data_IF_324136442838
#
_entry.id   IF_324136442838
#
_cell.length_a   1.000
_cell.length_b   1.000
_cell.length_c   1.000
_cell.angle_alpha   90.00
_cell.angle_beta   90.00
_cell.angle_gamma   90.00
#
_symmetry.space_group_name_H-M   'P 1'
#
loop_
_entity.id
_entity.type
_entity.pdbx_description
1 polymer ?
#
# COMPACT_ATOMS: atom_id res chain seq x y z
N UNK A 1 -38.34 -8.45 -44.48
CA UNK A 1 -37.74 -9.38 -44.53
C UNK A 1 -36.35 -9.62 -43.93
N UNK A 2 -35.54 -8.73 -43.92
CA UNK A 2 -33.93 -8.84 -43.52
C UNK A 2 -33.88 -9.46 -42.07
N UNK A 3 -34.78 -9.45 -40.71
CA UNK A 3 -34.13 -10.07 -39.58
C UNK A 3 -34.38 -11.14 -39.45
N UNK A 4 -34.97 -12.15 -40.29
CA UNK A 4 -34.25 -13.69 -40.21
C UNK A 4 -33.68 -14.41 -40.74
N UNK A 5 -32.56 -13.37 -41.27
CA UNK A 5 -31.35 -14.11 -41.84
C UNK A 5 -30.22 -13.94 -41.08
N UNK A 6 -30.04 -12.73 -40.08
CA UNK A 6 -28.92 -12.93 -39.37
C UNK A 6 -29.15 -13.36 -38.31
N UNK A 7 -30.66 -13.63 -37.60
CA UNK A 7 -30.58 -14.88 -36.41
C UNK A 7 -30.34 -16.45 -37.07
N UNK A 8 -30.46 -16.33 -37.88
CA UNK A 8 -29.72 -17.82 -38.62
C UNK A 8 -28.49 -17.99 -39.27
N UNK A 9 -28.07 -16.95 -39.13
CA UNK A 9 -26.52 -16.56 -38.99
C UNK A 9 -25.29 -16.75 -38.21
N UNK A 10 -26.35 -16.42 -36.94
CA UNK A 10 -25.91 -16.09 -35.46
C UNK A 10 -25.50 -17.93 -34.44
N UNK A 11 -26.93 -18.34 -34.86
CA UNK A 11 -26.62 -19.80 -34.79
C UNK A 11 -26.14 -20.79 -35.02
N UNK A 12 -26.22 -20.48 -36.71
CA UNK A 12 -24.45 -21.48 -37.28
C UNK A 12 -23.38 -21.10 -36.71
N UNK A 13 -22.61 -19.87 -36.51
CA UNK A 13 -21.44 -19.58 -35.78
C UNK A 13 -21.38 -20.16 -34.10
N UNK A 14 -22.52 -20.02 -33.02
CA UNK A 14 -22.81 -21.00 -32.20
C UNK A 14 -22.38 -22.18 -32.20
N UNK A 15 -22.87 -22.69 -33.43
CA UNK A 15 -22.52 -24.55 -33.37
C UNK A 15 -21.26 -24.74 -33.81
N UNK A 16 -20.69 -23.91 -34.71
CA UNK A 16 -19.12 -24.04 -35.49
C UNK A 16 -17.85 -24.09 -34.04
N UNK A 17 -18.43 -23.20 -32.76
CA UNK A 17 -17.23 -23.79 -32.26
C UNK A 17 -17.01 -24.19 -30.99
N UNK A 18 -18.54 -25.57 -30.55
CA UNK A 18 -18.45 -26.48 -29.64
C UNK A 18 -18.07 -27.95 -30.52
N UNK A 19 -17.52 -28.18 -31.69
CA UNK A 19 -17.35 -29.21 -32.18
C UNK A 19 -15.60 -30.02 -32.34
N UNK A 20 -14.60 -28.74 -31.52
CA UNK A 20 -13.15 -29.47 -30.78
C UNK A 20 -13.02 -29.91 -29.72
N UNK A 21 -13.82 -30.63 -28.90
CA UNK A 21 -13.35 -31.13 -28.19
C UNK A 21 -13.06 -32.61 -28.16
N UNK A 22 -11.68 -32.52 -28.81
CA UNK A 22 -11.10 -33.84 -28.69
C UNK A 22 -10.60 -34.67 -27.53
N UNK A 23 -11.80 -35.66 -27.36
CA UNK A 23 -11.62 -36.68 -25.91
C UNK A 23 -10.29 -37.40 -26.26
N UNK A 24 -9.11 -37.21 -25.80
CA UNK A 24 -8.33 -38.11 -25.44
C UNK A 24 -8.38 -39.19 -24.59
N UNK A 25 -8.61 -40.79 -25.77
CA UNK A 25 -9.01 -41.70 -24.74
C UNK A 25 -7.84 -42.61 -24.35
N UNK A 26 -7.39 -42.98 -23.10
CA UNK A 26 -6.33 -43.15 -22.46
C UNK A 26 -5.85 -44.79 -23.18
N UNK A 27 -4.87 -44.69 -23.62
CA UNK A 27 -4.35 -46.00 -23.81
C UNK A 27 -3.93 -47.00 -22.88
N UNK A 28 -4.43 -47.95 -22.87
CA UNK A 28 -4.13 -49.12 -21.94
C UNK A 28 -2.70 -49.56 -22.06
N UNK A 29 -1.67 -49.45 -20.79
CA UNK A 29 -0.19 -49.54 -20.67
C UNK A 29 -0.85 -50.57 -19.19
N UNK A 30 -0.90 -52.34 -19.63
CA UNK A 30 -0.74 -53.33 -18.79
C UNK A 30 1.12 -53.38 -18.59
N UNK A 31 1.49 -52.76 -17.42
CA UNK A 31 2.78 -53.11 -16.93
C UNK A 31 2.44 -53.65 -15.58
N UNK A 32 2.37 -55.06 -15.29
CA UNK A 32 2.86 -55.35 -13.98
C UNK A 32 3.94 -55.21 -13.13
N UNK A 33 3.89 -54.04 -11.45
CA UNK A 33 5.17 -54.38 -10.80
C UNK A 33 4.19 -53.54 -9.53
N UNK A 34 4.39 -54.37 -8.41
CA UNK A 34 4.09 -54.01 -6.94
C UNK A 34 4.98 -53.36 -6.50
N UNK A 35 4.46 -51.82 -6.49
CA UNK A 35 5.16 -51.00 -5.40
C UNK A 35 3.74 -50.59 -4.90
N UNK A 36 3.58 -50.42 -3.23
CA UNK A 36 2.74 -49.52 -2.73
C UNK A 36 2.54 -48.42 -3.04
N UNK A 37 1.09 -48.50 -3.23
CA UNK A 37 -0.03 -47.54 -2.81
C UNK A 37 0.27 -46.57 -2.06
N UNK A 38 0.87 -45.49 -2.52
CA UNK A 38 1.37 -43.98 -1.65
C UNK A 38 0.46 -43.27 -2.38
N UNK A 39 -1.06 -43.39 -1.71
CA UNK A 39 -1.87 -42.27 -1.89
C UNK A 39 -0.70 -41.06 -2.14
N UNK A 40 -1.45 -40.24 -3.26
CA UNK A 40 -0.86 -38.86 -3.38
C UNK A 40 -1.05 -37.73 -2.20
N UNK A 41 -0.69 -37.68 -1.13
CA UNK A 41 -0.94 -36.82 -0.20
C UNK A 41 -1.49 -35.95 -1.17
N UNK A 42 -2.43 -35.01 -0.83
CA UNK A 42 -2.54 -33.84 -1.59
C UNK A 42 -1.76 -32.79 -0.87
N UNK A 43 -0.81 -32.21 -1.08
CA UNK A 43 -0.31 -31.09 -0.29
C UNK A 43 -0.72 -30.09 -0.48
N UNK A 44 -1.44 -29.93 1.28
CA UNK A 44 -1.96 -28.85 1.82
C UNK A 44 -1.21 -27.71 1.78
N UNK A 45 -1.72 -26.38 0.88
CA UNK A 45 -1.13 -24.58 1.17
C UNK A 45 -0.84 -24.42 2.32
N UNK A 46 0.68 -24.03 2.75
CA UNK A 46 0.57 -23.25 3.69
C UNK A 46 -0.23 -22.17 4.20
N UNK A 47 -0.89 -21.75 5.30
CA UNK A 47 -1.71 -21.10 5.35
C UNK A 47 -0.52 -19.69 5.77
N UNK A 48 -0.02 -19.25 4.34
CA UNK A 48 0.88 -18.47 4.53
C UNK A 48 -0.11 -16.92 4.10
N UNK A 49 0.06 -15.58 4.64
CA UNK A 49 -0.48 -14.68 3.71
C UNK A 49 0.72 -13.59 4.09
N UNK A 50 1.18 -13.57 2.30
CA UNK A 50 2.33 -12.41 2.13
C UNK A 50 1.81 -11.04 3.09
N UNK A 51 0.91 -10.60 2.86
CA UNK A 51 0.38 -8.89 3.42
C UNK A 51 0.36 -8.98 4.92
N UNK A 52 0.40 -10.12 5.74
CA UNK A 52 -0.30 -10.24 7.19
C UNK A 52 1.36 -9.15 7.72
N UNK A 53 0.87 -8.78 8.71
CA UNK A 53 2.08 -8.12 9.53
C UNK A 53 2.37 -9.18 10.83
N UNK A 54 3.90 -9.54 10.81
CA UNK A 54 4.53 -10.36 11.90
C UNK A 54 4.45 -11.64 10.97
N UNK A 55 4.04 -12.08 9.63
CA UNK A 55 3.86 -13.52 9.66
C UNK A 55 5.70 -13.99 9.16
N UNK A 56 5.67 -14.92 9.73
CA UNK A 56 6.36 -16.22 9.82
C UNK A 56 6.73 -16.32 8.53
N UNK A 57 8.12 -16.16 7.83
CA UNK A 57 8.57 -16.84 6.44
C UNK A 57 7.72 -18.60 6.36
N UNK A 58 7.30 -18.16 4.72
CA UNK A 58 6.37 -19.48 4.81
C UNK A 58 7.44 -21.01 4.93
N UNK A 59 8.82 -20.91 5.06
CA UNK A 59 9.76 -21.80 4.97
C UNK A 59 9.84 -22.51 6.42
N UNK A 60 9.90 -21.46 7.24
CA UNK A 60 10.28 -21.35 8.66
C UNK A 60 8.46 -22.35 8.97
N UNK A 61 7.21 -22.19 8.57
CA UNK A 61 5.96 -22.71 8.80
C UNK A 61 5.89 -24.16 7.72
N UNK A 62 6.75 -24.68 7.49
CA UNK A 62 7.01 -25.50 6.65
C UNK A 62 7.32 -26.94 7.45
N UNK A 63 8.43 -25.81 8.59
CA UNK A 63 9.25 -26.96 8.94
C UNK A 63 8.60 -26.96 10.94
N UNK A 64 7.71 -26.28 11.04
CA UNK A 64 6.59 -25.91 12.23
C UNK A 64 5.69 -27.41 12.12
N UNK A 65 4.72 -27.17 11.43
CA UNK A 65 3.43 -27.87 10.93
C UNK A 65 4.11 -29.56 10.91
N UNK A 66 2.74 -30.56 11.30
CA UNK A 66 3.16 -32.11 11.61
C UNK A 66 3.04 -32.38 10.13
N UNK A 67 2.33 -31.84 9.13
CA UNK A 67 1.84 -31.66 7.59
C UNK A 67 2.89 -30.64 6.96
N UNK A 68 4.30 -31.42 6.18
CA UNK A 68 4.44 -30.59 5.14
C UNK A 68 3.64 -30.02 4.30
N UNK A 69 3.27 -28.75 4.53
CA UNK A 69 2.65 -27.98 3.98
C UNK A 69 3.55 -27.25 2.31
N UNK A 70 2.52 -26.94 1.33
CA UNK A 70 3.76 -25.92 0.29
C UNK A 70 3.41 -24.49 0.23
N UNK A 71 4.51 -24.25 0.16
CA UNK A 71 5.04 -23.02 -0.21
C UNK A 71 4.29 -22.05 -1.83
N UNK A 72 3.65 -21.05 -1.53
CA UNK A 72 3.78 -20.72 -3.36
C UNK A 72 4.89 -19.96 -3.23
N UNK A 73 5.26 -20.46 -4.80
CA UNK A 73 6.84 -19.89 -6.09
C UNK A 73 7.04 -19.51 -5.32
N UNK A 74 8.52 -20.50 -4.66
CA UNK A 74 9.41 -19.43 -3.88
C UNK A 74 10.20 -19.27 -5.04
N UNK A 75 11.33 -18.37 -5.51
CA UNK A 75 12.34 -18.27 -5.98
C UNK A 75 13.78 -18.76 -5.20
N UNK A 76 14.71 -18.97 -6.07
CA UNK A 76 15.83 -19.78 -5.45
C UNK A 76 16.44 -18.36 -4.36
N UNK A 77 17.48 -18.75 -3.35
CA UNK A 77 17.91 -18.14 -2.37
C UNK A 77 19.47 -17.25 -2.67
N UNK A 78 19.72 -17.88 -3.82
CA UNK A 78 20.61 -17.33 -4.43
C UNK A 78 20.67 -16.34 -5.68
N UNK A 79 19.46 -15.82 -5.66
CA UNK A 79 19.05 -14.75 -6.85
C UNK A 79 18.53 -13.71 -6.14
N UNK A 80 18.38 -12.61 -6.18
CA UNK A 80 17.89 -11.22 -5.74
C UNK A 80 16.65 -11.26 -5.50
N UNK A 81 15.77 -11.06 -4.66
CA UNK A 81 14.65 -10.66 -4.12
C UNK A 81 13.26 -10.32 -5.21
N UNK A 82 12.67 -10.59 -5.52
CA UNK A 82 11.63 -9.82 -6.27
C UNK A 82 10.90 -8.41 -5.61
N UNK A 83 10.61 -7.96 -5.92
CA UNK A 83 10.18 -6.32 -5.37
C UNK A 83 9.10 -6.76 -4.30
N UNK A 84 8.84 -5.53 -3.36
CA UNK A 84 7.79 -6.10 -2.64
C UNK A 84 6.63 -5.26 -2.95
N UNK A 85 5.18 -5.72 -2.93
CA UNK A 85 4.13 -5.06 -3.23
C UNK A 85 4.14 -3.52 -2.32
N UNK A 86 3.90 -2.51 -2.63
CA UNK A 86 3.38 -1.13 -2.00
C UNK A 86 1.58 -1.23 -1.71
N UNK A 87 1.56 -1.49 -0.24
CA UNK A 87 0.07 -1.49 0.06
C UNK A 87 -0.80 0.06 0.20
N UNK A 88 -1.38 -0.23 1.32
CA UNK A 88 -2.17 0.84 1.81
C UNK A 88 -1.22 1.80 2.34
N UNK A 89 -0.90 3.22 2.27
CA UNK A 89 -0.13 4.03 2.74
C UNK A 89 -1.52 4.83 3.48
N UNK A 90 -1.46 5.12 4.98
CA UNK A 90 -2.09 6.15 5.50
C UNK A 90 -1.85 6.95 6.12
N UNK A 91 -2.13 8.25 6.21
CA UNK A 91 -1.63 9.96 6.66
C UNK A 91 -2.75 9.61 7.53
N UNK A 92 -1.68 9.99 8.89
CA UNK A 92 -2.07 10.51 10.02
C UNK A 92 -1.93 11.79 10.44
N UNK A 93 -2.77 12.72 9.99
CA UNK A 93 -2.18 14.01 9.70
C UNK A 93 -2.27 15.08 11.00
N UNK A 94 -2.61 14.26 12.11
CA UNK A 94 -2.83 15.06 13.16
C UNK A 94 -1.44 15.19 14.04
N UNK A 95 -0.67 13.75 13.56
CA UNK A 95 0.49 13.24 14.28
C UNK A 95 1.97 12.77 13.19
N UNK A 96 1.49 13.81 11.96
CA UNK A 96 2.18 14.47 11.13
C UNK A 96 3.08 13.18 10.75
N UNK A 97 2.55 12.06 10.86
CA UNK A 97 3.07 10.24 10.01
C UNK A 97 2.70 9.50 9.44
N UNK A 98 3.29 8.84 8.73
CA UNK A 98 2.25 8.02 8.06
C UNK A 98 3.21 6.87 7.98
N UNK A 99 1.59 5.62 7.82
CA UNK A 99 1.50 4.29 8.48
C UNK A 99 1.68 3.59 6.81
N UNK A 100 2.93 2.86 6.64
CA UNK A 100 3.14 2.21 5.06
C UNK A 100 2.92 0.43 5.65
N UNK A 101 2.16 0.05 4.49
CA UNK A 101 2.08 -1.05 4.56
C UNK A 101 2.12 -2.30 3.36
N UNK A 102 2.97 -2.83 3.29
CA UNK A 102 3.46 -3.80 2.14
C UNK A 102 3.08 -5.36 2.62
N UNK A 103 3.04 -5.83 1.18
CA UNK A 103 3.07 -7.30 1.06
C UNK A 103 4.67 -7.84 0.48
N UNK A 104 4.91 -9.19 0.99
CA UNK A 104 6.31 -9.64 0.68
C UNK A 104 6.31 -10.35 -0.62
N UNK A 105 7.23 -10.33 -1.37
CA UNK A 105 7.81 -10.57 -2.59
C UNK A 105 7.39 -12.57 -2.24
N UNK A 106 6.91 -13.11 -3.52
CA UNK A 106 7.24 -14.85 -3.39
C UNK A 106 8.56 -15.48 -2.74
N UNK A 107 9.43 -14.12 -3.23
CA UNK A 107 11.39 -14.74 -3.13
C UNK A 107 11.71 -14.78 -1.81
N UNK A 108 12.36 -15.31 -1.34
CA UNK A 108 13.51 -15.46 -0.04
C UNK A 108 13.63 -14.07 0.45
N UNK A 109 13.14 -13.28 1.23
CA UNK A 109 13.89 -12.13 2.11
C UNK A 109 14.17 -12.34 3.09
N UNK A 110 15.34 -11.77 3.62
CA UNK A 110 16.23 -11.40 4.85
C UNK A 110 16.06 -10.29 5.70
N UNK A 111 15.41 -9.32 4.87
CA UNK A 111 15.48 -7.98 5.69
C UNK A 111 14.36 -7.02 4.57
N UNK A 112 13.86 -5.85 4.91
CA UNK A 112 13.99 -4.79 4.02
C UNK A 112 13.77 -3.84 4.42
N UNK A 113 13.88 -2.42 3.75
CA UNK A 113 14.33 -1.32 3.30
C UNK A 113 13.30 0.02 3.21
N UNK A 114 13.28 1.00 3.63
CA UNK A 114 12.13 2.13 2.80
C UNK A 114 13.03 2.80 2.85
N UNK A 115 12.97 3.74 1.38
CA UNK A 115 13.86 4.32 0.26
C UNK A 115 12.56 5.09 0.49
N UNK A 116 12.76 6.55 0.85
CA UNK A 116 12.22 8.12 0.88
C UNK A 116 12.76 9.32 0.20
N UNK A 117 12.46 9.85 -0.35
CA UNK A 117 13.30 11.56 -1.20
C UNK A 117 12.23 12.11 -1.23
N UNK A 118 12.12 13.32 -1.29
CA UNK A 118 11.30 14.64 -1.80
C UNK A 118 11.52 14.59 -3.40
N UNK A 119 10.35 15.11 -3.87
CA UNK A 119 10.52 14.82 -5.53
C UNK A 119 11.90 15.45 -6.19
N UNK A 120 12.53 16.37 -5.41
CA UNK A 120 14.15 17.14 -6.49
C UNK A 120 15.15 15.99 -5.19
N UNK A 121 14.82 15.37 -4.11
CA UNK A 121 15.61 15.13 -3.32
C UNK A 121 16.86 14.03 -3.22
N UNK A 122 17.13 13.72 -2.36
CA UNK A 122 18.49 12.23 -2.96
C UNK A 122 17.76 11.38 -1.64
N UNK A 123 17.46 10.12 -2.22
CA UNK A 123 16.97 9.53 -1.69
C UNK A 123 17.54 8.58 -0.16
N UNK A 124 16.53 8.84 0.51
CA UNK A 124 17.07 8.91 1.99
C UNK A 124 16.68 7.30 2.50
N UNK A 125 17.68 6.11 3.07
CA UNK A 125 17.42 5.00 2.97
C UNK A 125 17.44 4.35 5.20
N UNK A 126 16.18 3.95 5.45
CA UNK A 126 15.59 3.91 6.13
C UNK A 126 16.90 2.64 7.12
N UNK A 127 16.72 2.27 8.60
CA UNK A 127 17.50 1.29 9.29
C UNK A 127 16.33 -0.30 8.27
N UNK A 128 17.52 -1.45 8.89
CA UNK A 128 16.54 -2.65 8.20
C UNK A 128 15.43 -2.82 9.21
N UNK A 129 14.54 -4.06 8.77
CA UNK A 129 13.30 -4.28 8.50
C UNK A 129 13.35 -5.37 9.13
N UNK A 130 12.96 -6.29 9.48
CA UNK A 130 12.96 -7.70 9.97
C UNK A 130 12.40 -7.89 8.84
N UNK A 131 12.26 -8.83 8.42
CA UNK A 131 11.65 -10.12 6.93
C UNK A 131 10.20 -10.64 7.52
N UNK A 132 9.83 -10.49 8.52
CA UNK A 132 8.88 -10.32 9.05
C UNK A 132 8.04 -8.99 9.18
N UNK A 133 8.07 -7.90 8.95
CA UNK A 133 7.61 -6.41 9.07
C UNK A 133 6.93 -6.49 7.72
N UNK A 134 5.60 -6.06 8.11
CA UNK A 134 4.91 -5.63 6.65
C UNK A 134 4.55 -4.33 7.04
N UNK A 135 4.31 -3.71 8.14
CA UNK A 135 4.25 -2.09 8.23
C UNK A 135 5.57 -1.04 8.79
N UNK A 136 5.16 -0.27 8.59
CA UNK A 136 6.34 0.94 9.34
C UNK A 136 5.68 2.34 9.41
N UNK A 137 6.34 3.21 10.01
CA UNK A 137 6.06 4.33 10.36
C UNK A 137 6.71 5.48 10.04
N UNK A 138 6.55 6.63 9.62
CA UNK A 138 6.89 7.30 8.93
C UNK A 138 7.00 8.34 9.53
N UNK A 139 7.93 9.40 10.24
CA UNK A 139 7.82 10.51 11.13
C UNK A 139 8.70 11.39 11.09
N UNK A 140 8.49 12.67 10.66
CA UNK A 140 9.13 14.52 10.64
C UNK A 140 8.74 14.97 9.01
N UNK A 141 7.90 14.34 8.44
CA UNK A 141 7.13 14.99 6.81
C UNK A 141 6.80 15.77 6.65
N UNK A 142 7.30 16.57 5.97
CA UNK A 142 7.01 18.23 6.13
C UNK A 142 5.50 18.10 5.28
N UNK A 143 4.61 19.09 6.20
CA UNK A 143 3.61 19.36 5.64
C UNK A 143 3.40 19.63 4.16
N UNK A 144 2.18 19.48 3.40
CA UNK A 144 2.27 20.09 2.19
C UNK A 144 3.44 19.74 1.31
N UNK A 145 4.12 18.74 1.87
CA UNK A 145 5.98 17.85 0.87
C UNK A 145 5.03 17.24 -0.29
N UNK A 146 5.51 16.41 -1.33
CA UNK A 146 5.81 15.31 -2.23
C UNK A 146 6.66 14.67 -1.83
N UNK A 147 6.48 13.72 -1.80
CA UNK A 147 7.65 12.87 -1.32
C UNK A 147 7.77 11.10 -2.47
N UNK A 148 8.72 10.86 -2.72
CA UNK A 148 8.53 8.86 -2.93
C UNK A 148 8.73 8.38 -1.93
N UNK A 149 8.28 6.99 -2.14
CA UNK A 149 8.71 5.90 -1.43
C UNK A 149 8.13 4.73 -2.18
N UNK A 150 9.27 3.94 -1.36
CA UNK A 150 9.58 2.63 -2.37
C UNK A 150 9.72 2.11 -0.98
N UNK A 151 9.57 0.82 -1.05
CA UNK A 151 9.85 -0.71 -0.17
C UNK A 151 11.00 -1.38 -0.86
N UNK A 152 12.14 -1.69 -0.47
CA UNK A 152 12.73 -3.01 -1.30
C UNK A 152 12.96 -3.87 -0.29
N UNK A 153 13.12 -5.13 -1.00
CA UNK A 153 13.79 -6.46 -0.34
C UNK A 153 14.65 -6.55 0.10
N UNK A 154 15.83 -7.61 1.04
CA UNK A 154 17.06 -7.77 0.31
C UNK A 154 17.24 -9.11 1.20
N UNK A 155 17.78 -9.87 0.36
CA UNK A 155 18.56 -11.53 0.69
C UNK A 155 19.57 -11.47 0.78
N UNK A 156 20.79 -12.46 0.99
CA UNK A 156 22.18 -12.16 0.94
C UNK A 156 22.75 -12.60 -0.83
N UNK A 157 21.65 -12.73 -1.74
CA UNK A 157 21.85 -12.23 -2.96
C UNK A 157 21.73 -10.91 -3.82
N UNK A 158 21.32 -9.77 -2.71
CA UNK A 158 20.90 -8.57 -3.27
C UNK A 158 19.57 -7.85 -2.72
N UNK A 159 19.46 -6.37 -3.31
CA UNK A 159 18.68 -6.02 -3.20
C UNK A 159 17.37 -6.08 -4.56
N UNK A 160 16.08 -6.08 -3.93
CA UNK A 160 15.21 -6.22 -5.08
C UNK A 160 15.47 -5.01 -5.90
N UNK A 161 14.95 -4.85 -7.32
CA UNK A 161 15.03 -3.90 -8.08
C UNK A 161 14.10 -2.66 -8.20
N UNK A 162 14.35 -1.70 -7.71
CA UNK A 162 13.97 -0.66 -7.43
C UNK A 162 13.67 0.39 -8.89
N UNK A 163 12.24 0.50 -10.17
CA UNK A 163 12.27 0.92 -11.03
C UNK A 163 13.39 2.50 -11.62
N UNK A 164 13.71 2.63 -12.28
CA UNK A 164 14.57 3.94 -12.03
C UNK A 164 12.93 4.78 -13.08
N UNK A 165 12.43 5.84 -11.75
CA UNK A 165 11.41 6.40 -11.78
C UNK A 165 11.60 7.94 -12.32
N UNK A 166 10.73 7.97 -13.87
CA UNK A 166 10.17 9.02 -13.56
C UNK A 166 8.83 9.64 -12.58
N UNK A 167 9.18 10.61 -12.00
CA UNK A 167 8.19 11.06 -10.96
C UNK A 167 6.74 10.91 -10.88
N UNK A 168 6.81 11.32 -12.21
CA UNK A 168 5.39 11.30 -13.04
C UNK A 168 4.14 10.53 -13.50
N UNK A 169 5.04 9.26 -13.51
CA UNK A 169 4.18 8.41 -13.77
C UNK A 169 4.26 6.96 -12.72
N UNK A 170 4.27 7.76 -11.63
CA UNK A 170 3.63 6.60 -10.50
C UNK A 170 1.75 7.17 -9.73
N UNK A 171 1.88 7.36 -10.89
CA UNK A 171 0.08 7.58 -10.62
C UNK A 171 -0.28 6.30 -9.85
N UNK A 172 -0.33 5.25 -9.68
CA UNK A 172 -1.28 3.74 -9.51
C UNK A 172 -0.25 3.36 -8.72
N UNK A 173 -0.06 3.13 -6.95
CA UNK A 173 0.24 2.52 -6.19
C UNK A 173 -0.03 0.73 -6.00
N UNK A 174 -1.18 0.74 -7.22
CA UNK A 174 -1.56 -0.68 -6.56
C UNK A 174 -0.83 -1.81 -7.42
N UNK A 175 0.82 -1.21 -7.95
CA UNK A 175 1.51 -2.51 -8.81
C UNK A 175 3.01 -2.72 -8.54
N UNK A 176 3.75 -1.88 -7.49
CA UNK A 176 4.73 -1.73 -7.55
C UNK A 176 5.41 -1.63 -6.27
N UNK A 177 6.63 -1.63 -6.10
CA UNK A 177 7.31 -1.49 -4.79
C UNK A 177 7.49 0.02 -4.28
N UNK A 178 6.83 1.13 -5.23
CA UNK A 178 7.04 2.02 -4.91
C UNK A 178 5.30 2.85 -4.99
N UNK A 179 5.35 4.18 -4.62
CA UNK A 179 4.42 5.30 -4.34
C UNK A 179 4.61 6.28 -4.46
N UNK A 180 3.84 7.59 -4.59
CA UNK A 180 3.73 9.10 -4.48
C UNK A 180 2.83 9.49 -3.03
N UNK A 181 3.53 9.95 -2.04
CA UNK A 181 3.23 10.65 -0.96
C UNK A 181 2.64 12.25 -0.85
N UNK A 182 1.82 12.50 -0.54
CA UNK A 182 1.66 13.54 -0.60
C UNK A 182 1.22 14.17 0.56
N UNK A 183 2.07 14.79 1.35
CA UNK A 183 1.23 15.59 2.66
C UNK A 183 0.14 16.50 2.72
N UNK A 184 -0.83 16.39 3.24
CA UNK A 184 -1.95 16.92 3.61
C UNK A 184 -1.01 18.55 4.18
N UNK A 185 -1.42 20.02 3.54
CA UNK A 185 -1.11 21.27 4.38
C UNK A 185 -1.65 21.08 6.01
N UNK A 186 -0.99 21.93 6.50
CA UNK A 186 -1.11 22.20 7.99
C UNK A 186 -2.69 22.92 8.27
N UNK A 187 -3.33 22.41 8.89
CA UNK A 187 -5.10 23.06 8.84
C UNK A 187 -4.91 24.31 9.39
N UNK A 188 -5.49 25.13 8.42
CA UNK A 188 -5.26 26.99 9.13
C UNK A 188 -6.02 27.10 10.12
N UNK A 189 -6.83 25.97 10.54
CA UNK A 189 -7.77 26.58 11.29
C UNK A 189 -7.44 27.22 12.62
N UNK A 190 -6.38 26.73 13.26
CA UNK A 190 -5.53 27.21 14.40
C UNK A 190 -5.14 28.87 13.65
N UNK A 191 -4.82 29.30 12.68
CA UNK A 191 -5.04 30.91 12.39
C UNK A 191 -5.93 31.07 12.46
N UNK A 192 -7.12 30.83 11.88
CA UNK A 192 -8.43 31.31 11.55
C UNK A 192 -8.78 31.66 13.19
N UNK A 193 -8.64 31.10 14.04
CA UNK A 193 -9.31 31.09 15.11
C UNK A 193 -8.01 32.01 16.14
N UNK A 194 -7.15 31.80 16.21
CA UNK A 194 -6.50 33.31 17.06
C UNK A 194 -6.72 34.50 16.14
N UNK A 195 -6.44 34.59 14.66
CA UNK A 195 -7.03 35.78 14.04
C UNK A 195 -8.67 36.19 14.70
N UNK A 196 -9.57 35.56 14.01
CA UNK A 196 -10.98 35.64 15.22
C UNK A 196 -10.68 36.20 16.53
N UNK A 197 -10.31 35.62 17.80
CA UNK A 197 -9.89 35.96 18.77
C UNK A 197 -9.36 37.61 18.82
N UNK A 198 -8.26 36.96 18.63
CA UNK A 198 -7.77 38.51 18.25
C UNK A 198 -8.65 39.62 17.82
N UNK A 199 -9.33 39.52 16.38
CA UNK A 199 -9.95 40.62 16.08
C UNK A 199 -10.90 40.76 17.06
N UNK A 200 -12.09 40.02 17.45
CA UNK A 200 -12.77 39.97 18.83
C UNK A 200 -12.34 41.22 19.84
N UNK A 201 -11.36 40.56 20.33
CA UNK A 201 -10.76 41.26 21.46
C UNK A 201 -10.19 42.85 21.31
N UNK A 202 -10.10 43.19 19.84
CA UNK A 202 -9.66 44.33 19.35
C UNK A 202 -10.79 45.07 19.60
N UNK A 203 -11.87 44.42 19.10
CA UNK A 203 -13.52 45.34 18.43
C UNK A 203 -13.53 45.70 20.28
N UNK A 204 -13.91 44.36 20.53
CA UNK A 204 -13.74 44.64 22.23
C UNK A 204 -13.65 46.20 23.07
N UNK A 205 -12.46 45.82 22.68
CA UNK A 205 -11.35 47.00 23.95
C UNK A 205 -11.43 48.61 22.84
N UNK A 206 -11.89 48.75 21.67
CA UNK A 206 -12.07 49.68 21.07
C UNK A 206 -13.41 50.11 21.58
N UNK A 207 -14.73 49.18 21.68
CA UNK A 207 -16.18 49.29 22.19
C UNK A 207 -15.68 49.86 23.52
N UNK A 208 -14.98 49.71 24.53
CA UNK A 208 -15.08 49.90 25.57
C UNK A 208 -13.99 51.29 26.27
N UNK A 209 -13.15 51.70 25.33
CA UNK A 209 -12.66 53.05 24.96
C UNK A 209 -13.48 54.00 24.59
N UNK A 210 -14.19 53.84 23.51
CA UNK A 210 -15.74 54.70 22.96
C UNK A 210 -16.74 54.55 24.29
N UNK A 211 -16.83 53.95 24.42
CA UNK A 211 -17.99 54.05 25.98
C UNK A 211 -17.27 54.69 26.89
N UNK A 212 -16.35 54.59 27.59
CA UNK A 212 -15.60 55.55 28.61
C UNK A 212 -15.20 56.91 28.25
N UNK A 213 -14.66 57.16 27.51
CA UNK A 213 -14.26 58.49 26.39
C UNK A 213 -15.90 59.47 26.28
N UNK A 214 -16.17 59.14 24.99
CA UNK A 214 -17.67 59.61 24.83
C UNK A 214 -18.60 59.48 25.30
N UNK A 215 -19.07 58.54 26.17
CA UNK A 215 -20.24 58.26 27.10
C UNK A 215 -19.91 59.25 28.29
N UNK A 216 -18.85 58.72 29.16
CA UNK A 216 -18.91 59.30 30.24
C UNK A 216 -18.09 60.51 30.48
N UNK A 217 -17.86 61.68 29.37
CA UNK A 217 -17.82 63.18 29.21
C UNK A 217 -19.36 63.68 29.10
N UNK A 218 -20.67 62.99 28.31
CA UNK A 218 -21.56 63.59 28.24
C UNK A 218 -22.29 63.59 29.48
N UNK A 219 -22.33 62.84 29.91
CA UNK A 219 -22.71 63.17 31.96
C UNK A 219 -22.03 63.78 32.64
N UNK A 220 -21.14 64.61 32.24
CA UNK A 220 -20.74 65.88 32.73
C UNK A 220 -21.76 66.83 32.67
N UNK A 221 -22.68 67.12 33.45
CA UNK A 221 -23.18 68.21 33.65
C UNK A 221 -22.52 69.44 33.67
N UNK A 222 -22.35 70.74 33.04
CA UNK A 222 -21.93 71.61 33.94
C UNK A 222 -22.29 72.54 34.89
N UNK A 223 -21.34 72.65 36.17
CA UNK A 223 -21.73 73.31 37.42
C UNK A 223 -22.09 74.91 36.94
N UNK A 224 -22.93 75.57 36.75
CA UNK A 224 -23.04 76.87 37.19
C UNK A 224 -22.62 77.19 38.93
#
# INVERSE_FOLDING_TARGET
>A
MLGSFYLLWLVAMTTSLVSKAQILTPQDYEEEDDEAVTTPSVAVPCDYDRCRHLQVPCKELQKVGPVACLCPGLSREDEQPDPPRLGEVQIVAEEGCVLVHWCAPFSPVNHYWLLLWESNGVPQKSGPLNATVRRAELKGLKPGGTYVLCVVAANEAGESHVPEADVENWADPSFGPCGKLIMPPRPLTLVYAAMGVGTALALLSCAALVWHFCLREQCGCPRR
#
